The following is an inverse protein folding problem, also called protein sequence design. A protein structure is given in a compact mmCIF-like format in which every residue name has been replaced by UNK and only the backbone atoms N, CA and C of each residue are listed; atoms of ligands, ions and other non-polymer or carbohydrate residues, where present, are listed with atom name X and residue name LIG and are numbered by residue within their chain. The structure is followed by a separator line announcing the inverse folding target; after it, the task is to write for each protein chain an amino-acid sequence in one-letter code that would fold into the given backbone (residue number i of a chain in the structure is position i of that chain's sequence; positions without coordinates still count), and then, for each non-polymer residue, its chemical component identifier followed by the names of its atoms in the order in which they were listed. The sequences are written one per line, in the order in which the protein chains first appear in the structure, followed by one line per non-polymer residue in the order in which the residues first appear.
data_IF_196702158562
#
_entry.id   IF_196702158562
#
_cell.length_a   1.000
_cell.length_b   1.000
_cell.length_c   1.000
_cell.angle_alpha   90.00
_cell.angle_beta   90.00
_cell.angle_gamma   90.00
#
_symmetry.space_group_name_H-M   'P 1'
#
loop_
_entity.id
_entity.type
_entity.pdbx_description
1 polymer ?
#
# COMPACT_ATOMS: atom_id res chain seq x y z
N UNK A 1 21.08 27.92 11.41
CA UNK A 1 20.18 26.95 10.29
C UNK A 1 20.81 27.50 9.06
N UNK A 2 21.22 28.42 8.56
CA UNK A 2 22.01 28.98 7.13
C UNK A 2 22.35 27.93 6.30
N UNK A 3 23.71 26.54 7.36
CA UNK A 3 24.20 25.89 6.44
C UNK A 3 23.33 24.36 6.63
N UNK A 4 22.48 24.24 6.79
CA UNK A 4 21.66 23.09 7.01
C UNK A 4 21.29 22.74 5.34
N UNK A 5 21.67 21.15 4.87
CA UNK A 5 21.31 21.06 3.53
C UNK A 5 19.86 20.31 3.38
N UNK A 6 19.43 20.39 2.38
CA UNK A 6 17.44 20.32 2.30
C UNK A 6 17.50 18.73 3.27
N UNK A 7 18.42 18.22 2.65
CA UNK A 7 18.44 16.15 3.06
C UNK A 7 18.32 16.49 5.08
N UNK A 8 19.30 17.17 5.71
CA UNK A 8 19.07 17.31 6.63
C UNK A 8 18.22 17.85 7.69
N UNK A 9 17.44 18.57 6.68
CA UNK A 9 16.32 19.78 7.06
C UNK A 9 14.88 18.61 7.46
N UNK A 10 14.85 18.20 5.98
CA UNK A 10 13.86 17.13 6.16
C UNK A 10 13.81 15.84 7.14
N UNK A 11 14.97 15.34 7.63
CA UNK A 11 15.16 14.52 8.77
C UNK A 11 14.68 14.85 9.60
N UNK A 12 15.75 16.28 10.38
CA UNK A 12 15.29 16.91 11.31
C UNK A 12 13.69 17.58 11.84
N UNK A 13 12.73 17.70 10.76
CA UNK A 13 11.69 18.15 11.04
C UNK A 13 10.50 17.00 11.17
N UNK A 14 11.11 16.07 10.65
CA UNK A 14 10.12 14.76 10.55
C UNK A 14 9.91 14.56 12.19
N UNK A 15 8.61 13.88 12.36
CA UNK A 15 7.95 13.38 13.59
C UNK A 15 8.92 12.03 14.05
N UNK A 16 8.84 12.19 15.54
CA UNK A 16 9.68 11.71 15.94
C UNK A 16 9.42 9.70 15.49
N UNK A 17 10.75 9.55 14.89
CA UNK A 17 10.63 7.93 14.51
C UNK A 17 11.95 7.34 14.89
N UNK A 18 11.68 5.66 15.54
CA UNK A 18 12.86 4.82 15.80
C UNK A 18 14.19 4.75 14.89
N UNK A 19 13.70 4.62 13.93
CA UNK A 19 14.53 4.05 12.95
C UNK A 19 15.42 5.79 12.24
N UNK A 20 14.86 6.70 12.40
CA UNK A 20 15.76 8.34 12.75
C UNK A 20 16.61 8.34 13.19
N UNK A 21 16.10 7.84 14.66
CA UNK A 21 17.57 8.11 15.98
C UNK A 21 18.03 7.19 15.92
N UNK A 22 17.99 6.06 15.06
CA UNK A 22 18.77 5.01 15.00
C UNK A 22 19.98 5.40 14.18
N UNK A 23 19.56 5.41 12.93
CA UNK A 23 20.55 6.58 12.15
C UNK A 23 21.22 7.75 12.73
N UNK A 24 21.19 8.46 13.84
CA UNK A 24 21.65 9.11 13.80
C UNK A 24 20.94 10.90 13.20
N UNK A 25 20.07 10.72 12.45
CA UNK A 25 19.32 12.04 11.53
C UNK A 25 18.39 12.59 12.59
N UNK A 26 17.44 12.07 13.24
CA UNK A 26 16.79 12.66 13.96
C UNK A 26 16.69 13.67 14.45
N UNK A 27 16.22 14.73 14.45
CA UNK A 27 16.30 16.19 15.67
C UNK A 27 16.84 15.54 17.55
N UNK A 28 17.64 16.09 17.85
CA UNK A 28 18.06 15.72 18.98
C UNK A 28 17.05 15.97 19.99
N UNK A 29 16.14 17.22 19.77
CA UNK A 29 14.60 17.04 20.72
C UNK A 29 13.97 18.29 20.26
N UNK A 30 12.95 18.65 20.55
CA UNK A 30 11.69 18.60 20.26
C UNK A 30 11.66 20.34 19.72
N UNK A 31 12.69 20.83 20.86
CA UNK A 31 12.57 22.64 20.43
C UNK A 31 13.70 22.68 18.69
N UNK A 32 14.74 21.91 18.78
CA UNK A 32 15.37 21.21 17.18
C UNK A 32 13.95 21.20 15.96
N UNK A 33 13.03 20.43 16.55
CA UNK A 33 12.22 19.97 15.24
C UNK A 33 11.72 21.01 15.04
N UNK A 34 10.99 21.81 16.08
CA UNK A 34 10.51 23.00 15.85
C UNK A 34 11.24 24.13 14.85
N UNK A 35 12.30 23.94 15.15
CA UNK A 35 13.02 25.01 14.70
C UNK A 35 13.36 24.42 12.97
N UNK A 36 13.70 23.47 13.03
CA UNK A 36 13.68 22.84 11.61
C UNK A 36 12.08 22.91 10.72
N UNK A 37 11.00 22.68 11.62
CA UNK A 37 9.83 22.94 10.74
C UNK A 37 9.67 24.30 10.30
N UNK A 38 9.84 25.08 12.04
CA UNK A 38 10.07 26.39 11.00
C UNK A 38 10.77 27.41 9.92
N UNK A 39 11.55 26.71 9.31
CA UNK A 39 12.45 26.67 8.28
C UNK A 39 12.12 26.00 7.44
N UNK A 40 11.65 24.39 7.46
CA UNK A 40 11.23 24.01 5.79
C UNK A 40 9.88 24.65 5.45
N UNK A 41 9.19 25.25 6.34
CA UNK A 41 7.85 26.07 5.83
C UNK A 41 8.18 27.25 4.70
N UNK A 42 9.24 27.83 4.99
CA UNK A 42 10.19 28.66 4.50
C UNK A 42 10.80 28.25 3.34
N UNK A 43 11.00 27.11 2.49
CA UNK A 43 11.51 26.74 1.84
C UNK A 43 10.14 26.54 0.65
N UNK A 44 11.53 27.45 -0.69
CA UNK A 44 10.24 27.32 -1.99
C UNK A 44 10.67 25.92 -2.50
N UNK A 45 9.11 25.67 -2.83
CA UNK A 45 8.85 24.35 -3.57
C UNK A 45 9.85 24.09 -5.03
N UNK A 46 10.48 24.97 -5.47
CA UNK A 46 11.60 24.97 -6.56
C UNK A 46 12.43 24.32 -6.10
N UNK A 47 13.19 24.51 -4.74
CA UNK A 47 14.48 24.22 -4.06
C UNK A 47 14.32 22.56 -4.35
N UNK A 48 13.58 21.62 -4.67
CA UNK A 48 13.45 20.18 -4.29
C UNK A 48 13.66 19.94 -6.21
N UNK A 49 13.34 20.84 -7.19
CA UNK A 49 13.81 20.54 -8.35
C UNK A 49 15.40 20.82 -8.66
N UNK A 50 16.14 21.61 -7.97
CA UNK A 50 16.98 22.08 -8.12
C UNK A 50 18.22 21.41 -7.12
N UNK A 51 17.82 21.47 -5.93
CA UNK A 51 18.36 20.04 -5.02
C UNK A 51 18.27 18.48 -4.20
N UNK A 52 18.85 17.78 -5.43
CA UNK A 52 18.14 16.34 -4.99
C UNK A 52 18.68 16.11 -3.57
N UNK A 53 17.61 15.19 -2.63
CA UNK A 53 18.11 14.84 -1.19
C UNK A 53 19.19 13.25 -1.76
N UNK A 54 19.35 12.69 -2.12
CA UNK A 54 20.18 11.57 -3.16
C UNK A 54 20.76 12.65 -4.33
N UNK A 55 22.34 11.64 -4.60
CA UNK A 55 22.72 12.86 -5.96
C UNK A 55 21.83 11.92 -7.02
N UNK A 56 21.52 13.00 -8.05
CA UNK A 56 21.07 12.46 -9.48
C UNK A 56 22.23 11.32 -10.43
N UNK A 57 23.35 11.62 -10.34
CA UNK A 57 24.23 10.58 -11.68
C UNK A 57 24.50 9.26 -10.45
N UNK A 58 23.81 8.94 -9.23
CA UNK A 58 24.16 7.87 -8.28
C UNK A 58 23.50 7.30 -8.06
N UNK A 59 22.01 7.59 -8.25
CA UNK A 59 20.70 6.82 -7.69
C UNK A 59 19.70 7.31 -9.15
N UNK A 60 19.24 6.28 -9.54
CA UNK A 60 17.73 5.35 -10.48
C UNK A 60 16.85 6.23 -9.90
N UNK A 61 15.93 6.09 -8.80
CA UNK A 61 15.14 6.25 -7.89
C UNK A 61 15.34 7.86 -8.14
N UNK A 62 16.30 8.94 -8.30
CA UNK A 62 16.08 10.31 -7.93
C UNK A 62 15.97 11.01 -9.92
N UNK A 63 16.86 10.18 -10.43
CA UNK A 63 16.60 10.51 -12.16
C UNK A 63 15.08 10.39 -12.32
N UNK A 64 14.45 9.54 -12.29
CA UNK A 64 12.91 8.88 -12.45
C UNK A 64 12.18 9.96 -11.57
N UNK A 65 12.28 10.51 -10.89
CA UNK A 65 11.44 11.31 -10.11
C UNK A 65 11.85 13.04 -10.85
N UNK A 66 12.89 12.86 -11.11
CA UNK A 66 13.20 14.30 -12.14
C UNK A 66 13.17 14.36 -13.30
N UNK A 67 13.41 13.24 -14.43
CA UNK A 67 12.85 12.96 -15.41
C UNK A 67 11.37 12.90 -15.83
N UNK A 68 10.56 12.37 -14.85
CA UNK A 68 9.39 12.35 -14.77
C UNK A 68 7.89 13.68 -14.30
N UNK A 69 9.54 14.55 -14.13
CA UNK A 69 8.69 15.65 -13.19
C UNK A 69 7.47 16.42 -14.57
N UNK A 70 6.41 16.75 -13.76
CA UNK A 70 5.45 17.53 -15.14
C UNK A 70 5.70 19.10 -14.43
N UNK A 71 6.03 19.38 -15.01
CA UNK A 71 6.26 21.37 -15.12
C UNK A 71 4.86 21.99 -15.62
N UNK A 72 4.35 21.25 -15.88
CA UNK A 72 2.67 22.12 -16.29
C UNK A 72 2.09 21.53 -15.25
N UNK A 73 1.97 20.58 -14.89
CA UNK A 73 0.90 20.09 -14.05
C UNK A 73 1.87 21.21 -12.37
N UNK A 74 2.90 21.30 -12.25
CA UNK A 74 3.68 21.91 -11.21
C UNK A 74 3.27 23.78 -11.32
N UNK A 75 2.94 24.18 -12.32
CA UNK A 75 2.92 25.37 -12.09
C UNK A 75 2.18 26.28 -11.25
N UNK A 76 0.84 25.65 -11.29
CA UNK A 76 0.03 26.37 -10.33
C UNK A 76 0.49 26.41 -8.96
N UNK A 77 1.45 25.76 -8.13
CA UNK A 77 1.98 25.63 -7.35
C UNK A 77 3.43 26.21 -7.30
N UNK A 78 4.06 26.31 -8.34
CA UNK A 78 5.40 26.78 -8.46
C UNK A 78 5.94 27.94 -7.71
N UNK A 79 5.23 28.72 -6.97
CA UNK A 79 5.91 29.84 -6.63
C UNK A 79 5.42 29.61 -4.86
N UNK A 80 5.22 28.46 -4.65
CA UNK A 80 4.51 28.24 -3.20
C UNK A 80 5.90 28.06 -2.41
N UNK A 81 5.94 28.39 -1.33
CA UNK A 81 6.80 27.27 0.05
C UNK A 81 5.96 25.96 0.31
N UNK A 82 6.88 25.41 1.05
CA UNK A 82 6.49 23.85 1.89
C UNK A 82 5.19 24.65 2.39
N UNK A 83 5.31 25.46 3.29
CA UNK A 83 4.20 26.18 4.57
C UNK A 83 2.75 26.47 3.57
N UNK A 84 3.05 27.44 2.10
CA UNK A 84 2.05 27.88 2.01
C UNK A 84 1.03 26.63 0.84
N UNK A 85 2.20 25.23 0.57
CA UNK A 85 1.63 24.29 -0.40
C UNK A 85 0.43 23.60 1.20
N UNK A 86 1.02 23.92 2.19
CA UNK A 86 0.57 22.35 3.49
C UNK A 86 -0.47 23.55 3.50
N UNK A 87 -0.88 25.36 3.66
CA UNK A 87 -1.82 25.94 4.00
C UNK A 87 -2.87 25.67 2.93
N UNK A 88 -2.58 25.73 1.74
CA UNK A 88 -3.30 25.52 0.69
C UNK A 88 -3.89 23.77 0.20
N UNK A 89 -3.18 23.33 0.99
CA UNK A 89 -3.84 21.65 0.63
C UNK A 89 -4.95 21.70 1.70
N UNK A 90 -4.98 22.37 2.32
CA UNK A 90 -6.22 22.46 3.70
C UNK A 90 -7.54 23.27 3.24
N UNK A 91 -7.64 23.91 2.06
CA UNK A 91 -8.31 24.89 1.83
C UNK A 91 -9.61 24.18 0.73
N UNK A 92 -10.92 24.67 0.66
CA UNK A 92 -11.28 23.54 -0.17
C UNK A 92 -11.01 24.03 -1.46
N UNK A 93 -9.89 24.98 -1.78
CA UNK A 93 -9.64 25.12 -3.25
C UNK A 93 -8.82 23.95 -3.37
N UNK A 94 -8.18 23.20 -2.67
CA UNK A 94 -7.46 21.65 -3.35
C UNK A 94 -8.44 20.40 -3.14
N UNK A 95 -9.62 20.47 -4.44
CA UNK A 95 -10.67 19.43 -4.04
C UNK A 95 -10.25 18.82 -5.37
N UNK A 96 -10.94 17.54 -5.33
CA UNK A 96 -10.31 16.01 -5.85
C UNK A 96 -9.54 16.40 -7.25
N UNK A 97 -10.75 17.23 -7.91
CA UNK A 97 -9.87 17.56 -9.36
C UNK A 97 -8.61 18.00 -9.68
N UNK A 98 -8.71 19.05 -8.61
CA UNK A 98 -7.36 20.02 -8.71
C UNK A 98 -6.45 19.56 -8.13
N UNK A 99 -6.43 18.33 -6.93
CA UNK A 99 -5.79 17.14 -6.47
C UNK A 99 -4.70 16.27 -7.78
N UNK A 100 -5.84 15.88 -8.26
CA UNK A 100 -5.65 14.46 -9.54
C UNK A 100 -4.64 15.45 -10.64
N UNK A 101 -4.75 16.73 -10.77
CA UNK A 101 -4.52 17.39 -11.82
C UNK A 101 -2.74 17.86 -11.71
N UNK A 102 -2.62 18.20 -10.55
CA UNK A 102 -1.36 18.38 -9.62
C UNK A 102 -0.55 17.39 -9.41
N UNK A 103 -1.13 16.17 -9.35
CA UNK A 103 -0.07 14.93 -8.83
C UNK A 103 1.37 14.83 -9.26
N UNK A 104 1.01 14.58 -11.01
CA UNK A 104 2.05 14.72 -11.72
C UNK A 104 3.33 15.83 -11.77
N UNK A 105 3.25 16.71 -11.23
CA UNK A 105 3.57 17.91 -10.86
C UNK A 105 4.64 17.87 -9.66
N UNK A 106 3.99 16.89 -8.43
CA UNK A 106 4.89 16.90 -7.34
C UNK A 106 5.48 15.98 -7.26
N UNK A 107 6.48 16.46 -6.68
CA UNK A 107 7.94 15.31 -6.03
C UNK A 107 7.64 14.59 -4.78
N UNK A 108 7.89 13.59 -4.73
CA UNK A 108 8.06 12.93 -3.17
C UNK A 108 8.43 13.79 -2.23
N UNK A 109 9.73 14.42 -2.13
CA UNK A 109 10.19 14.98 -1.23
C UNK A 109 9.52 16.53 -1.04
N UNK A 110 8.86 16.81 -2.35
CA UNK A 110 7.97 17.89 -1.84
C UNK A 110 6.42 17.34 -1.26
N UNK A 111 5.77 16.58 -1.26
CA UNK A 111 4.45 15.84 0.03
C UNK A 111 5.06 15.26 1.05
N UNK A 112 6.06 14.94 1.02
CA UNK A 112 6.90 14.61 2.30
C UNK A 112 7.17 15.87 3.37
N UNK A 113 7.74 17.01 2.64
CA UNK A 113 8.07 18.36 3.19
C UNK A 113 6.95 18.65 3.92
N UNK A 114 5.86 18.63 3.19
CA UNK A 114 4.56 19.35 3.23
C UNK A 114 3.74 18.07 4.94
N UNK A 115 3.73 16.97 4.20
CA UNK A 115 3.29 15.87 5.57
C UNK A 115 3.57 16.30 7.09
N UNK A 116 5.03 16.31 6.82
CA UNK A 116 6.05 16.73 8.61
C UNK A 116 5.15 18.25 9.19
N UNK A 117 4.72 18.78 8.39
CA UNK A 117 3.95 20.26 8.88
C UNK A 117 2.46 20.25 9.12
N UNK A 118 1.88 18.63 8.79
CA UNK A 118 0.72 18.33 8.95
C UNK A 118 0.60 17.80 10.38
N UNK A 119 -0.77 17.87 11.26
CA UNK A 119 -1.22 17.18 12.34
C UNK A 119 -2.00 15.86 11.25
N UNK A 120 -2.63 14.90 12.29
CA UNK A 120 -2.88 13.80 12.24
C UNK A 120 -4.50 13.89 11.47
N UNK A 121 -5.28 14.87 12.14
CA UNK A 121 -6.52 15.52 11.50
C UNK A 121 -5.93 16.44 9.97
N UNK A 122 -5.19 17.20 9.93
CA UNK A 122 -4.62 17.56 8.49
C UNK A 122 -4.42 16.65 6.96
N UNK A 123 -3.39 15.49 7.54
CA UNK A 123 -3.37 14.42 6.85
C UNK A 123 -4.72 13.29 6.75
N UNK A 124 -5.46 13.24 7.71
CA UNK A 124 -6.97 12.60 7.12
C UNK A 124 -7.81 13.22 5.93
N UNK A 125 -7.93 14.68 6.65
CA UNK A 125 -8.36 15.43 5.36
C UNK A 125 -8.22 15.57 4.09
N UNK A 126 -6.54 16.06 4.21
CA UNK A 126 -5.78 16.16 2.54
C UNK A 126 -6.16 14.69 1.96
N UNK A 127 -6.30 13.69 2.57
CA UNK A 127 -6.03 12.11 1.83
C UNK A 127 -7.54 11.88 1.48
N UNK A 128 -8.43 12.23 2.12
CA UNK A 128 -10.31 12.41 1.74
C UNK A 128 -10.59 13.04 0.75
N UNK A 129 -9.72 14.16 0.61
CA UNK A 129 -10.06 14.88 -0.79
C UNK A 129 -9.20 14.08 -2.13
N UNK A 130 -8.59 13.16 -2.04
CA UNK A 130 -7.68 12.57 -3.38
C UNK A 130 -8.45 11.40 -3.20
N UNK A 131 -9.09 11.39 -4.79
CA UNK A 131 -9.59 9.97 -5.04
C UNK A 131 -8.60 9.26 -6.09
N UNK A 132 -8.29 8.16 -6.02
CA UNK A 132 -7.71 7.13 -6.70
C UNK A 132 -8.00 6.21 -7.54
N UNK A 133 -8.53 5.51 -8.91
CA UNK A 133 -9.34 4.77 -8.97
C UNK A 133 -8.32 3.75 -10.09
N UNK A 134 -8.49 2.36 -9.80
CA UNK A 134 -7.97 1.39 -10.56
C UNK A 134 -8.42 0.22 -10.96
N UNK A 135 -8.34 -0.62 -12.03
CA UNK A 135 -9.31 -1.73 -12.09
C UNK A 135 -8.10 -2.68 -13.25
N UNK A 136 -9.10 -3.79 -12.70
CA UNK A 136 -8.44 -5.18 -13.58
C UNK A 136 -9.06 -5.91 -13.82
N UNK A 137 -10.14 -6.77 -12.86
CA UNK A 137 -11.14 -7.84 -13.15
C UNK A 137 -12.40 -6.91 -12.19
N UNK A 138 -12.04 -6.03 -11.32
CA UNK A 138 -13.08 -4.79 -10.95
C UNK A 138 -12.71 -3.50 -10.47
N UNK A 139 -13.25 -2.47 -9.90
CA UNK A 139 -12.94 -1.05 -9.62
C UNK A 139 -12.60 -0.85 -8.48
N UNK A 140 -11.60 0.09 -8.25
CA UNK A 140 -10.99 -0.60 -6.54
C UNK A 140 -11.16 1.27 -6.47
N UNK A 141 -11.39 1.79 -5.43
CA UNK A 141 -11.00 3.25 -4.94
C UNK A 141 -12.21 3.81 -5.18
N UNK A 142 -13.67 3.83 -5.56
CA UNK A 142 -14.46 4.98 -6.07
C UNK A 142 -14.89 4.91 -4.82
N UNK A 143 -15.52 6.65 -4.86
CA UNK A 143 -15.91 7.28 -3.41
C UNK A 143 -17.32 5.84 -2.83
N UNK A 144 -17.36 5.84 -1.45
CA UNK A 144 -18.11 4.92 -1.01
C UNK A 144 -17.75 3.38 -0.57
N UNK A 145 -16.66 3.22 -1.32
CA UNK A 145 -16.29 2.17 -1.32
C UNK A 145 -15.05 1.94 -0.64
N UNK A 146 -14.47 0.68 0.06
CA UNK A 146 -13.42 0.23 0.59
C UNK A 146 -13.35 -1.24 0.72
N UNK A 147 -11.93 -1.15 -0.07
CA UNK A 147 -11.64 -2.84 -0.60
C UNK A 147 -10.98 -4.00 0.50
N UNK A 148 -10.82 -4.78 0.38
CA UNK A 148 -9.55 -5.25 0.87
C UNK A 148 -9.10 -6.38 0.41
N UNK A 149 -7.80 -6.67 0.57
CA UNK A 149 -6.55 -8.09 0.39
C UNK A 149 -7.17 -8.91 1.00
N UNK A 150 -7.42 -10.17 0.51
CA UNK A 150 -7.83 -11.43 1.41
C UNK A 150 -6.89 -12.30 1.79
N UNK A 151 -5.70 -12.77 2.99
CA UNK A 151 -4.47 -12.96 2.71
C UNK A 151 -4.72 -14.90 3.25
N UNK A 152 -4.74 -15.41 2.67
CA UNK A 152 -4.61 -16.49 3.19
C UNK A 152 -4.02 -17.82 3.59
N UNK A 153 -2.97 -16.97 3.96
CA UNK A 153 -1.29 -17.27 4.50
C UNK A 153 -1.38 -18.82 5.06
N UNK A 154 -0.46 -19.76 4.91
CA UNK A 154 -0.46 -21.30 5.54
C UNK A 154 0.83 -21.27 5.69
N UNK A 155 1.59 -21.94 6.95
CA UNK A 155 2.72 -22.14 7.27
C UNK A 155 3.33 -22.84 6.22
N UNK A 156 2.72 -24.30 5.54
CA UNK A 156 3.55 -25.19 4.77
C UNK A 156 2.73 -24.91 3.46
N UNK A 157 1.43 -24.14 2.91
CA UNK A 157 1.49 -24.04 1.52
C UNK A 157 0.18 -24.75 0.93
N UNK A 158 -0.15 -25.39 1.91
CA UNK A 158 -0.97 -26.69 2.14
C UNK A 158 -2.38 -26.37 1.41
N UNK A 159 -2.94 -27.33 -0.18
CA UNK A 159 -3.73 -26.47 -0.43
C UNK A 159 -5.13 -26.22 0.20
N UNK A 160 -5.49 -27.03 0.89
CA UNK A 160 -6.68 -27.25 1.60
C UNK A 160 -6.62 -26.15 2.80
N UNK A 161 -5.84 -26.06 3.65
CA UNK A 161 -5.94 -24.49 4.04
C UNK A 161 -5.56 -23.33 3.74
N UNK A 162 -5.18 -23.37 2.83
CA UNK A 162 -5.35 -21.88 2.47
C UNK A 162 -6.79 -22.22 1.32
N UNK A 163 -6.96 -22.98 1.11
CA UNK A 163 -8.75 -23.26 0.40
C UNK A 163 -9.85 -22.71 1.61
N UNK A 164 -9.49 -23.36 2.92
CA UNK A 164 -10.38 -23.02 4.14
C UNK A 164 -10.44 -21.52 4.87
N UNK A 165 -9.03 -20.82 4.40
CA UNK A 165 -8.52 -19.14 4.63
C UNK A 165 -9.56 -18.23 3.48
N UNK A 166 -9.14 -18.87 1.93
CA UNK A 166 -9.98 -18.30 1.50
C UNK A 166 -11.86 -18.09 1.01
N UNK A 167 -12.10 -19.37 1.40
CA UNK A 167 -13.48 -19.61 1.55
C UNK A 167 -13.97 -18.66 2.89
N UNK A 168 -13.33 -18.52 4.22
CA UNK A 168 -13.93 -17.98 5.26
C UNK A 168 -13.75 -16.43 4.85
N UNK A 169 -12.47 -15.64 4.17
CA UNK A 169 -12.38 -14.41 4.01
C UNK A 169 -13.60 -13.79 3.58
N UNK A 170 -13.79 -14.89 1.64
CA UNK A 170 -14.76 -14.23 0.84
C UNK A 170 -16.61 -14.42 1.33
N UNK A 171 -16.88 -15.73 2.88
CA UNK A 171 -17.76 -15.03 3.46
C UNK A 171 -18.02 -14.20 4.23
N UNK A 172 -16.83 -12.92 4.59
CA UNK A 172 -16.72 -12.31 5.51
C UNK A 172 -17.10 -10.91 4.43
N UNK A 173 -16.72 -11.12 3.25
CA UNK A 173 -17.25 -10.24 1.77
C UNK A 173 -15.41 -9.58 1.74
N UNK A 174 -14.37 -10.34 2.39
CA UNK A 174 -13.12 -9.85 1.71
C UNK A 174 -12.76 -10.44 0.24
N UNK A 175 -11.59 -9.47 -0.34
CA UNK A 175 -10.82 -10.48 -1.06
C UNK A 175 -11.30 -9.36 -2.88
N UNK A 176 -11.80 -8.40 -2.56
CA UNK A 176 -12.43 -7.49 -3.52
C UNK A 176 -11.17 -6.58 -4.27
N UNK A 177 -10.34 -6.11 -3.32
CA UNK A 177 -9.01 -5.63 -3.64
C UNK A 177 -8.09 -6.69 -4.61
N UNK A 178 -7.76 -8.09 -3.97
CA UNK A 178 -6.82 -9.33 -4.67
C UNK A 178 -6.99 -10.41 -3.54
N UNK A 179 -7.11 -11.49 -3.91
CA UNK A 179 -6.42 -12.38 -2.89
C UNK A 179 -5.27 -12.78 -3.25
N UNK A 180 -4.42 -12.37 -1.85
CA UNK A 180 -2.88 -12.39 -2.22
C UNK A 180 -2.28 -13.13 -1.08
N UNK A 181 -1.41 -14.31 -1.71
CA UNK A 181 -0.94 -15.18 -0.59
C UNK A 181 0.54 -14.78 -0.75
N UNK A 182 1.10 -14.76 0.59
CA UNK A 182 2.55 -14.76 0.69
C UNK A 182 3.02 -16.73 1.04
N UNK A 183 3.80 -17.06 -0.53
CA UNK A 183 4.20 -18.46 -0.12
C UNK A 183 5.10 -18.59 0.81
N UNK A 184 4.91 -19.74 1.42
CA UNK A 184 6.06 -20.58 2.60
C UNK A 184 7.32 -20.35 2.11
N UNK A 185 7.43 -21.09 0.34
CA UNK A 185 8.59 -21.27 -0.05
C UNK A 185 8.50 -20.46 -1.12
N UNK A 186 9.78 -20.10 -1.70
CA UNK A 186 9.84 -19.17 -3.20
C UNK A 186 10.57 -20.59 -3.81
N UNK A 187 9.87 -21.54 -3.90
CA UNK A 187 9.89 -22.93 -4.44
C UNK A 187 9.19 -22.29 -6.05
N UNK A 188 9.87 -22.45 -6.95
CA UNK A 188 8.80 -22.39 -8.23
C UNK A 188 7.63 -23.40 -8.43
N UNK A 189 7.98 -24.13 -8.45
CA UNK A 189 6.60 -25.67 -7.95
C UNK A 189 5.65 -25.14 -7.15
N UNK A 190 6.21 -24.58 -6.09
CA UNK A 190 4.67 -24.44 -4.98
C UNK A 190 4.34 -23.17 -5.24
N UNK A 191 4.69 -22.00 -5.80
CA UNK A 191 4.48 -20.58 -6.49
C UNK A 191 3.22 -20.89 -7.99
N UNK A 192 3.77 -22.21 -8.41
CA UNK A 192 2.87 -22.74 -9.65
C UNK A 192 1.61 -23.37 -9.57
N UNK A 193 1.86 -24.14 -8.00
CA UNK A 193 0.60 -24.45 -7.48
C UNK A 193 -0.37 -23.57 -6.57
N UNK A 194 0.29 -22.38 -5.79
CA UNK A 194 -0.72 -21.75 -5.57
C UNK A 194 -0.89 -20.97 -6.20
N UNK A 195 -0.77 -20.22 -7.35
CA UNK A 195 -1.10 -19.54 -8.59
C UNK A 195 -2.72 -20.34 -9.33
N UNK A 196 -2.33 -21.66 -9.42
CA UNK A 196 -3.42 -22.38 -10.27
C UNK A 196 -4.22 -22.78 -9.18
N UNK A 197 -4.33 -23.02 -7.63
CA UNK A 197 -5.23 -23.19 -7.26
C UNK A 197 -6.53 -21.89 -6.86
N UNK A 198 -5.65 -20.68 -6.79
CA UNK A 198 -6.37 -19.33 -6.84
C UNK A 198 -6.93 -19.29 -8.19
N UNK A 199 -6.90 -19.12 -9.04
CA UNK A 199 -7.17 -19.29 -10.70
C UNK A 199 -7.95 -20.09 -10.81
N UNK A 200 -8.05 -21.27 -10.07
CA UNK A 200 -9.47 -22.11 -10.16
C UNK A 200 -10.54 -22.36 -9.52
N UNK A 201 -10.29 -21.93 -8.05
CA UNK A 201 -10.77 -20.79 -7.38
C UNK A 201 -12.18 -19.83 -8.00
N UNK A 202 -11.71 -18.98 -8.34
CA UNK A 202 -11.93 -17.82 -9.43
C UNK A 202 -12.68 -18.11 -10.04
N UNK A 203 -12.11 -19.18 -10.92
CA UNK A 203 -12.82 -19.02 -11.94
C UNK A 203 -13.74 -20.04 -12.02
N UNK A 204 -14.26 -21.10 -10.67
CA UNK A 204 -15.49 -21.92 -10.39
C UNK A 204 -16.39 -21.20 -10.06
N UNK A 205 -16.47 -20.47 -9.23
CA UNK A 205 -17.14 -19.58 -8.69
C UNK A 205 -17.56 -18.38 -9.03
N UNK A 206 -16.80 -17.54 -10.63
CA UNK A 206 -17.02 -17.06 -10.87
C UNK A 206 -17.01 -15.86 -10.63
N UNK A 207 -15.74 -15.52 -9.55
CA UNK A 207 -15.70 -13.93 -7.93
C UNK A 207 -14.64 -13.30 -9.35
N UNK A 208 -15.47 -11.87 -9.37
CA UNK A 208 -14.47 -11.03 -9.97
C UNK A 208 -13.70 -9.93 -9.29
N UNK A 209 -12.44 -10.74 -9.00
CA UNK A 209 -11.21 -10.56 -8.08
C UNK A 209 -10.07 -10.92 -8.91
N UNK A 210 -8.83 -10.68 -8.31
CA UNK A 210 -7.89 -11.22 -9.03
C UNK A 210 -6.76 -11.99 -7.92
N UNK A 211 -5.67 -13.00 -8.32
CA UNK A 211 -5.05 -13.52 -7.65
C UNK A 211 -3.57 -12.93 -7.47
N UNK A 212 -3.01 -12.96 -6.53
CA UNK A 212 -1.37 -12.86 -6.14
C UNK A 212 -0.66 -13.69 -5.83
N UNK A 213 0.23 -14.58 -5.80
CA UNK A 213 1.30 -14.99 -5.03
C UNK A 213 2.77 -13.73 -5.01
N UNK A 214 2.57 -13.33 -3.67
CA UNK A 214 3.88 -12.48 -3.17
C UNK A 214 5.04 -12.93 -3.12
N UNK A 215 5.71 -13.07 -4.75
CA UNK A 215 6.74 -13.67 -4.64
C UNK A 215 8.45 -12.63 -5.22
N UNK A 216 9.25 -12.84 -5.40
CA UNK A 216 9.83 -12.16 -6.20
C UNK A 216 9.73 -11.80 -7.84
N UNK A 217 10.21 -10.59 -8.29
CA UNK A 217 9.33 -10.72 -9.72
C UNK A 217 10.04 -11.38 -10.79
N UNK A 218 10.78 -12.31 -10.58
CA UNK A 218 11.91 -12.80 -11.33
C UNK A 218 11.33 -14.51 -11.50
N UNK A 219 10.11 -14.84 -10.26
CA UNK A 219 9.56 -16.06 -9.98
C UNK A 219 8.61 -15.32 -10.82
N UNK A 220 7.80 -14.69 -10.67
CA UNK A 220 6.30 -14.34 -11.32
C UNK A 220 6.19 -14.75 -13.45
N UNK A 221 7.75 -13.46 -13.42
CA UNK A 221 8.47 -13.71 -14.92
C UNK A 221 8.35 -15.39 -15.68
N UNK A 222 9.46 -15.95 -14.43
CA UNK A 222 9.11 -17.50 -14.91
C UNK A 222 7.85 -18.25 -14.80
N UNK A 223 7.51 -17.77 -13.98
CA UNK A 223 5.65 -18.48 -14.23
C UNK A 223 5.14 -18.00 -15.29
N UNK A 224 5.04 -16.93 -15.59
CA UNK A 224 4.47 -16.12 -17.09
C UNK A 224 5.16 -17.01 -18.52
N UNK A 225 6.61 -17.37 -18.48
CA UNK A 225 7.20 -17.68 -19.46
C UNK A 225 6.63 -19.49 -19.48
N UNK A 226 6.25 -20.30 -18.51
CA UNK A 226 5.84 -21.44 -18.27
C UNK A 226 4.49 -21.84 -18.57
N UNK A 227 3.91 -20.47 -18.98
CA UNK A 227 1.88 -20.69 -19.09
C UNK A 227 1.28 -20.67 -17.87
N UNK A 228 1.71 -20.40 -16.52
CA UNK A 228 1.16 -20.66 -15.08
C UNK A 228 0.07 -19.08 -15.53
N UNK A 229 -1.08 -19.47 -15.07
CA UNK A 229 -1.82 -17.93 -15.02
C UNK A 229 -1.39 -17.19 -14.04
N UNK A 230 -1.13 -15.83 -14.51
CA UNK A 230 -0.85 -15.05 -13.47
C UNK A 230 -1.41 -13.42 -13.69
N UNK A 231 -2.41 -13.26 -12.49
CA UNK A 231 -2.91 -11.98 -12.76
C UNK A 231 -2.48 -10.58 -12.08
N UNK A 232 -1.03 -10.53 -11.11
CA UNK A 232 -0.90 -9.46 -10.84
C UNK A 232 0.20 -9.68 -10.42
N UNK A 233 1.59 -8.95 -10.92
CA UNK A 233 2.74 -9.01 -10.53
C UNK A 233 3.36 -8.35 -9.19
N UNK A 234 3.72 -8.73 -8.29
CA UNK A 234 4.48 -7.87 -7.17
C UNK A 234 5.83 -7.93 -6.99
N UNK A 235 5.97 -6.54 -6.57
CA UNK A 235 7.08 -6.49 -5.80
C UNK A 235 7.17 -5.65 -4.75
N UNK A 236 8.32 -5.60 -3.73
CA UNK A 236 8.23 -4.75 -2.84
C UNK A 236 9.69 -4.02 -3.11
N UNK A 237 9.33 -2.46 -3.06
CA UNK A 237 10.35 -1.58 -3.53
C UNK A 237 10.70 -0.57 -2.73
N UNK A 238 11.65 -0.09 -2.84
CA UNK A 238 12.23 1.19 -1.74
C UNK A 238 12.59 2.51 -2.58
N UNK A 239 12.40 3.56 -1.62
CA UNK A 239 13.12 4.98 -2.53
C UNK A 239 14.45 5.22 -2.86
N UNK A 240 15.46 4.37 -2.74
CA UNK A 240 16.75 4.28 -3.46
C UNK A 240 17.11 3.08 -4.54
N UNK A 241 17.91 3.79 -5.33
CA UNK A 241 18.37 2.35 -6.01
C UNK A 241 19.48 0.97 -5.24
N UNK A 242 20.05 1.81 -4.39
CA UNK A 242 20.96 0.60 -3.61
C UNK A 242 19.86 -0.41 -2.92
N UNK A 243 18.73 0.48 -2.30
CA UNK A 243 18.16 -0.33 -1.65
C UNK A 243 17.02 -1.36 -2.73
N UNK A 244 16.83 -1.30 -3.40
CA UNK A 244 16.22 -1.88 -4.86
C UNK A 244 16.75 -2.91 -5.20
N UNK A 245 18.19 -2.54 -5.29
CA UNK A 245 19.16 -3.66 -5.48
C UNK A 245 19.61 -4.56 -4.34
N UNK A 246 19.59 -4.02 -3.03
CA UNK A 246 19.58 -5.08 -2.38
C UNK A 246 18.03 -5.85 -2.07
N UNK A 247 17.02 -5.83 -2.84
CA UNK A 247 16.39 -6.36 -2.87
C UNK A 247 16.27 -7.65 -4.60
N UNK A 248 17.49 -7.48 -5.51
CA UNK A 248 17.84 -7.73 -6.31
C UNK A 248 16.84 -7.28 -7.55
N UNK A 249 16.19 -5.80 -7.40
CA UNK A 249 15.34 -5.36 -8.22
C UNK A 249 15.97 -4.19 -9.53
N UNK A 250 15.72 -3.43 -9.98
CA UNK A 250 15.66 -2.62 -10.93
C UNK A 250 14.85 -1.94 -11.85
N UNK A 251 14.67 -0.45 -12.09
CA UNK A 251 13.65 -0.58 -12.96
C UNK A 251 13.44 -0.98 -14.69
N UNK A 252 14.72 -1.53 -14.97
CA UNK A 252 14.08 -2.16 -15.96
C UNK A 252 14.06 -3.46 -15.94
N UNK A 253 14.28 -4.14 -14.78
CA UNK A 253 13.73 -5.29 -14.23
C UNK A 253 12.32 -5.31 -14.03
N UNK A 254 11.48 -4.66 -13.41
CA UNK A 254 10.19 -4.14 -13.34
C UNK A 254 9.53 -3.60 -14.56
N UNK A 255 10.45 -3.03 -15.70
CA UNK A 255 9.56 -2.99 -16.89
C UNK A 255 9.40 -3.84 -17.66
N UNK A 256 10.47 -5.10 -17.68
CA UNK A 256 9.89 -6.24 -18.29
C UNK A 256 8.81 -6.79 -17.40
N UNK A 257 8.42 -7.22 -16.25
CA UNK A 257 7.75 -7.97 -15.77
C UNK A 257 6.25 -7.21 -15.93
N UNK A 258 6.34 -5.61 -15.88
CA UNK A 258 5.01 -4.96 -16.35
C UNK A 258 4.62 -5.64 -17.79
N UNK A 259 5.49 -5.59 -18.39
CA UNK A 259 5.09 -5.61 -19.82
C UNK A 259 4.64 -6.93 -20.05
N UNK A 260 5.41 -7.87 -19.32
CA UNK A 260 5.07 -9.18 -19.59
C UNK A 260 3.68 -9.76 -19.06
N UNK A 261 3.63 -9.01 -18.11
CA UNK A 261 1.62 -9.24 -16.86
C UNK A 261 0.89 -8.16 -17.89
N UNK A 262 1.11 -7.53 -18.48
CA UNK A 262 0.44 -6.70 -19.21
C UNK A 262 -0.02 -7.49 -20.69
N UNK A 263 1.14 -8.23 -20.77
CA UNK A 263 1.06 -9.06 -22.22
C UNK A 263 -0.14 -10.26 -22.33
N UNK A 264 -0.26 -10.71 -21.07
CA UNK A 264 -1.65 -11.98 -20.62
C UNK A 264 -3.12 -11.15 -20.92
N UNK A 265 -3.02 -10.39 -21.09
CA UNK A 265 -4.62 -9.58 -21.31
C UNK A 265 -6.04 -10.27 -20.22
N UNK A 266 -5.05 -10.79 -18.89
CA UNK A 266 -6.22 -11.33 -17.96
C UNK A 266 -7.68 -10.22 -17.51
N UNK A 267 -7.25 -9.06 -17.16
CA UNK A 267 -8.43 -7.95 -16.77
C UNK A 267 -9.51 -7.94 -17.55
N UNK A 268 -10.68 -8.19 -17.30
CA UNK A 268 -11.97 -7.70 -17.87
C UNK A 268 -12.34 -6.60 -17.54
N UNK A 269 -12.03 -5.51 -16.80
CA UNK A 269 -12.54 -4.29 -17.01
C UNK A 269 -11.27 -3.13 -16.63
N UNK A 270 -10.16 -3.36 -16.76
CA UNK A 270 -8.89 -2.38 -16.62
C UNK A 270 -7.66 -3.42 -16.93
N UNK A 271 -6.49 -2.90 -16.95
CA UNK A 271 -5.46 -3.23 -17.09
C UNK A 271 -4.37 -2.83 -16.28
N UNK A 272 -4.90 -2.66 -15.01
CA UNK A 272 -3.40 -1.80 -14.11
C UNK A 272 -3.01 -4.04 -13.73
N UNK A 273 -1.96 -3.97 -13.58
CA UNK A 273 -1.19 -5.14 -13.49
C UNK A 273 -0.51 -5.45 -12.04
N UNK A 274 0.33 -4.35 -11.43
CA UNK A 274 1.21 -4.56 -10.93
C UNK A 274 0.67 -4.45 -9.28
N UNK A 275 1.31 -4.60 -8.28
CA UNK A 275 1.27 -4.79 -6.82
C UNK A 275 2.62 -4.52 -6.34
N UNK A 276 2.65 -3.46 -5.70
CA UNK A 276 3.65 -2.78 -4.89
C UNK A 276 3.42 -3.05 -3.44
N UNK A 277 4.66 -3.50 -3.11
CA UNK A 277 4.69 -3.24 -1.28
C UNK A 277 5.98 -2.40 -0.92
N UNK A 278 5.53 -1.52 0.12
CA UNK A 278 6.52 -0.13 0.71
C UNK A 278 6.70 -0.63 2.05
N UNK A 279 7.13 0.47 2.86
CA UNK A 279 7.41 0.60 4.22
C UNK A 279 8.32 1.30 4.39
N UNK A 280 8.42 1.93 5.99
CA UNK A 280 9.27 2.83 6.54
C UNK A 280 10.01 2.18 7.24
N UNK A 281 11.38 2.47 7.01
CA UNK A 281 12.50 1.24 7.31
C UNK A 281 13.08 0.96 6.45
N UNK A 282 12.63 0.40 5.19
CA UNK A 282 13.59 -0.54 4.60
C UNK A 282 14.57 0.12 3.75
N UNK A 283 14.71 1.58 3.67
CA UNK A 283 15.87 1.55 3.18
C UNK A 283 16.79 1.52 3.72
N UNK A 284 16.75 2.38 5.11
CA UNK A 284 17.73 1.83 6.48
C UNK A 284 17.76 0.81 6.83
N UNK A 285 17.20 -0.31 6.89
CA UNK A 285 17.79 -1.73 7.08
C UNK A 285 18.31 -2.45 6.14
N UNK A 286 18.58 -2.09 4.70
CA UNK A 286 19.36 -1.86 4.01
C UNK A 286 20.89 -1.58 4.02
N UNK A 287 21.28 -0.04 4.79
CA UNK A 287 22.16 0.37 4.90
C UNK A 287 22.16 1.62 4.03
N UNK A 288 21.07 1.95 2.80
CA UNK A 288 20.81 2.56 1.82
C UNK A 288 20.32 3.62 1.68
N UNK A 289 20.19 4.15 3.04
CA UNK A 289 18.99 5.55 3.43
C UNK A 289 20.33 7.52 2.68
N UNK A 290 21.35 6.88 2.69
CA UNK A 290 21.77 8.20 2.54
C UNK A 290 21.76 9.10 2.78
N UNK A 291 21.46 9.34 4.64
CA UNK A 291 21.14 10.21 5.31
C UNK A 291 19.68 11.28 5.17
N UNK A 292 18.66 10.39 4.34
CA UNK A 292 17.46 10.81 4.23
C UNK A 292 16.95 9.96 5.31
N UNK A 293 15.86 10.94 5.81
CA UNK A 293 14.94 10.19 6.70
C UNK A 293 13.85 9.19 6.43
N UNK A 294 13.83 8.23 7.32
CA UNK A 294 12.60 6.89 6.54
C UNK A 294 11.16 7.19 6.06
N UNK A 295 10.48 8.54 6.35
CA UNK A 295 9.14 8.85 5.79
C UNK A 295 9.36 9.56 4.17
N UNK A 296 10.75 10.49 4.18
CA UNK A 296 11.01 10.84 3.24
C UNK A 296 11.60 9.56 1.63
N UNK A 297 12.28 8.81 2.09
CA UNK A 297 12.55 7.53 1.40
C UNK A 297 11.34 6.60 1.23
N UNK A 298 10.57 6.31 2.32
CA UNK A 298 9.02 5.97 1.85
C UNK A 298 8.22 6.84 0.55
N UNK A 299 7.80 8.15 0.66
CA UNK A 299 7.35 9.18 -0.06
C UNK A 299 8.37 9.11 -1.88
N UNK A 300 9.83 8.16 -1.72
CA UNK A 300 10.63 8.15 -3.11
C UNK A 300 10.30 7.19 -3.71
N UNK A 301 9.97 5.64 -3.01
CA UNK A 301 9.38 4.54 -3.37
C UNK A 301 8.20 4.66 -4.39
N UNK A 302 7.25 6.10 -3.66
CA UNK A 302 6.00 5.79 -4.56
C UNK A 302 6.58 6.38 -6.12
N UNK A 303 7.40 7.08 -6.28
CA UNK A 303 7.84 7.39 -7.61
C UNK A 303 8.08 6.28 -8.51
N UNK A 304 8.87 4.98 -7.95
CA UNK A 304 8.74 3.90 -8.49
C UNK A 304 7.30 2.75 -8.86
N UNK A 305 6.45 3.16 -8.06
CA UNK A 305 5.07 2.40 -8.13
C UNK A 305 4.91 3.50 -9.12
N UNK A 306 3.94 4.73 -9.32
CA UNK A 306 3.83 5.78 -9.91
C UNK A 306 4.03 5.78 -11.38
N UNK A 307 5.52 5.17 -11.57
CA UNK A 307 5.34 4.85 -13.41
C UNK A 307 4.99 3.48 -14.00
N UNK A 308 4.74 2.71 -12.95
CA UNK A 308 3.78 1.60 -13.97
C UNK A 308 2.32 1.76 -13.20
N UNK A 309 1.84 2.45 -12.92
CA UNK A 309 0.01 2.41 -12.74
C UNK A 309 -0.46 1.50 -11.94
N UNK A 310 0.27 1.24 -11.10
CA UNK A 310 -0.64 -0.42 -10.14
C UNK A 310 -1.90 -0.32 -10.55
N UNK A 311 -2.41 -1.39 -9.87
CA UNK A 311 -3.84 -1.78 -9.24
C UNK A 311 -3.88 -1.16 -7.61
N UNK A 312 -2.43 -2.04 -6.87
CA UNK A 312 -2.57 -1.66 -5.30
C UNK A 312 -1.28 -1.24 -5.38
N UNK A 313 -1.33 0.04 -4.25
CA UNK A 313 0.25 0.03 -3.46
C UNK A 313 0.06 -0.13 -2.31
N UNK A 314 0.71 -1.17 -1.12
CA UNK A 314 0.12 -1.42 -0.07
C UNK A 314 1.62 -0.98 0.92
N UNK A 315 1.28 -0.08 1.80
CA UNK A 315 2.43 0.29 2.77
C UNK A 315 2.09 -0.51 3.94
N UNK A 316 3.55 -1.17 4.39
CA UNK A 316 3.32 -1.63 5.63
C UNK A 316 4.10 -1.41 7.00
N UNK A 317 3.03 -1.24 7.81
CA UNK A 317 3.42 0.11 8.55
C UNK A 317 4.10 -1.24 9.96
N UNK A 318 4.96 -0.94 10.83
CA UNK A 318 5.16 -1.55 12.21
C UNK A 318 6.02 -3.26 11.64
N UNK A 319 5.91 -3.84 10.62
CA UNK A 319 6.43 -4.98 10.18
C UNK A 319 7.97 -5.01 9.78
N UNK A 320 8.02 -3.83 9.63
CA UNK A 320 9.68 -3.75 9.23
C UNK A 320 11.00 -3.78 10.61
N UNK A 321 10.52 -3.66 11.51
CA UNK A 321 11.00 -4.06 13.16
C UNK A 321 10.94 -2.75 13.91
N UNK A 322 10.67 -3.23 15.06
CA UNK A 322 10.56 -2.04 16.18
C UNK A 322 11.59 -0.87 16.36
N UNK A 323 12.73 -1.13 15.71
CA UNK A 323 13.67 -0.74 15.49
C UNK A 323 13.74 0.93 14.77
N UNK A 324 12.24 0.67 14.09
CA UNK A 324 11.75 1.76 12.88
C UNK A 324 10.80 2.56 13.44
N UNK A 325 9.81 1.86 13.64
CA UNK A 325 8.58 2.03 14.41
C UNK A 325 8.27 1.29 15.39
N UNK A 326 8.74 1.87 16.90
CA UNK A 326 9.00 1.29 18.15
C UNK A 326 7.40 1.25 19.03
N UNK A 327 6.49 2.36 18.82
CA UNK A 327 5.27 2.02 19.69
C UNK A 327 4.52 2.43 18.36
N UNK A 328 2.49 2.22 18.65
CA UNK A 328 1.78 2.93 18.46
C UNK A 328 1.35 3.62 18.09
N UNK A 329 1.54 4.90 18.16
CA UNK A 329 1.73 6.65 18.10
C UNK A 329 2.53 6.40 16.66
N UNK A 330 3.80 5.81 16.97
CA UNK A 330 4.46 5.86 15.90
C UNK A 330 4.36 5.39 14.88
N UNK A 331 3.25 4.24 14.63
CA UNK A 331 3.10 3.65 13.68
C UNK A 331 1.81 3.92 13.07
N UNK A 332 0.54 4.90 13.94
CA UNK A 332 0.08 5.61 13.32
C UNK A 332 0.25 6.59 12.65
N UNK A 333 1.19 7.11 13.22
CA UNK A 333 1.55 8.55 12.20
C UNK A 333 2.22 8.42 10.70
N UNK A 334 2.82 7.30 11.03
CA UNK A 334 3.68 6.52 9.98
C UNK A 334 2.72 6.44 8.62
N UNK A 335 1.82 5.31 9.31
CA UNK A 335 0.26 5.05 8.17
C UNK A 335 -0.42 5.80 7.79
N UNK A 336 -0.66 7.26 7.91
CA UNK A 336 -1.77 8.00 8.05
C UNK A 336 -0.78 8.76 7.22
N UNK A 337 0.89 9.46 7.55
CA UNK A 337 1.65 10.23 6.44
C UNK A 337 1.93 9.42 4.97
N UNK A 338 1.95 7.96 4.83
CA UNK A 338 2.09 6.87 4.29
C UNK A 338 1.04 7.25 3.23
N UNK A 339 0.22 6.97 3.43
CA UNK A 339 -1.00 6.77 2.81
C UNK A 339 -1.60 8.41 2.34
N UNK A 340 -1.23 9.29 3.40
CA UNK A 340 -2.11 10.92 2.45
C UNK A 340 -0.58 11.33 1.29
N UNK A 341 0.74 11.05 1.25
CA UNK A 341 2.00 11.01 0.76
C UNK A 341 1.48 10.41 -0.63
N UNK A 342 1.07 9.22 -0.63
CA UNK A 342 1.16 8.53 -2.15
C UNK A 342 -0.59 8.77 -2.51
N UNK A 343 -1.73 9.26 -1.80
CA UNK A 343 -3.01 9.48 -1.96
C UNK A 343 -2.61 11.28 -3.13
N UNK A 344 -1.75 11.80 -2.39
CA UNK A 344 -1.04 13.07 -2.98
C UNK A 344 -0.46 12.88 -4.55
N UNK A 345 0.32 11.79 -4.60
CA UNK A 345 1.08 11.18 -5.70
C UNK A 345 0.40 10.46 -6.90
N UNK A 346 -1.32 10.35 -6.74
CA UNK A 346 -1.78 9.68 -7.61
C UNK A 346 -2.01 7.94 -7.57
N UNK A 347 -1.43 7.55 -6.46
CA UNK A 347 -1.46 6.16 -6.23
C UNK A 347 -2.82 5.55 -5.59
N UNK A 348 -3.47 4.24 -5.44
CA UNK A 348 -4.05 3.42 -5.29
C UNK A 348 -3.59 2.73 -3.92
N UNK A 349 -3.73 4.08 -2.64
CA UNK A 349 -2.93 3.45 -1.61
C UNK A 349 -3.80 2.10 -0.31
N UNK A 350 -3.17 1.20 -0.41
CA UNK A 350 -3.84 0.55 0.98
C UNK A 350 -3.04 0.18 1.90
N UNK A 351 -3.20 -0.20 3.04
CA UNK A 351 -2.29 -0.52 4.40
C UNK A 351 -2.42 -1.94 4.60
N UNK A 352 -1.21 -2.01 5.22
CA UNK A 352 -1.17 -3.27 6.17
C UNK A 352 -0.68 -2.45 7.35
N UNK A 353 -2.34 -2.81 8.03
CA UNK A 353 -2.45 -2.09 9.57
C UNK A 353 -1.70 -2.79 10.89
N UNK A 354 -0.72 -3.20 11.11
CA UNK A 354 0.16 -3.91 12.05
C UNK A 354 1.29 -3.62 12.37
N UNK A 355 1.37 -4.75 13.43
CA UNK A 355 2.70 -4.58 14.05
C UNK A 355 3.22 -5.96 14.73
N UNK A 356 4.60 -5.74 15.37
CA UNK A 356 5.18 -6.85 15.56
C UNK A 356 4.88 -7.11 16.98
N UNK A 357 4.80 -8.43 17.58
CA UNK A 357 4.44 -8.12 19.59
C UNK A 357 6.00 -7.78 20.42
N UNK A 358 7.08 -7.30 19.43
CA UNK A 358 8.22 -6.25 19.95
C UNK A 358 7.84 -5.18 19.80
N UNK A 359 6.91 -5.09 19.64
CA UNK A 359 6.73 -3.14 19.37
C UNK A 359 5.96 -2.77 20.57
N UNK A 360 5.80 -1.36 20.83
CA UNK A 360 4.86 -1.14 21.86
C UNK A 360 3.42 -0.71 21.54
N UNK A 361 2.75 -1.69 20.80
CA UNK A 361 1.48 -1.65 20.28
C UNK A 361 1.09 -2.67 20.59
N UNK A 362 -0.28 -2.51 20.63
CA UNK A 362 -1.78 -3.41 20.30
C UNK A 362 -2.88 -3.03 19.70
N UNK A 363 -3.93 -4.12 19.46
CA UNK A 363 -4.69 -3.89 18.65
C UNK A 363 -5.99 -2.57 18.52
N UNK A 364 -5.71 -1.90 19.89
CA UNK A 364 -6.26 -0.82 19.91
C UNK A 364 -5.69 0.19 19.40
N UNK A 365 -4.15 0.28 19.39
CA UNK A 365 -3.60 1.33 18.30
C UNK A 365 -4.18 1.09 17.21
N UNK A 366 -4.14 -0.33 16.38
CA UNK A 366 -4.56 -0.42 15.41
C UNK A 366 -5.93 0.00 14.38
N UNK A 367 -6.94 -0.56 16.06
CA UNK A 367 -8.27 0.03 15.51
C UNK A 367 -8.80 1.53 15.29
N UNK A 368 -7.74 1.75 16.26
CA UNK A 368 -7.69 3.28 15.86
C UNK A 368 -7.02 3.85 14.63
N UNK A 369 -6.09 3.34 13.87
CA UNK A 369 -5.44 3.40 12.54
C UNK A 369 -6.37 3.10 11.70
N UNK A 370 -6.86 1.93 11.58
CA UNK A 370 -8.06 1.19 10.85
C UNK A 370 -9.23 2.35 10.49
N UNK A 371 -9.76 2.88 11.81
CA UNK A 371 -10.39 3.76 11.48
C UNK A 371 -10.37 5.30 10.92
N UNK A 372 -8.95 5.81 11.23
CA UNK A 372 -8.87 7.29 10.31
C UNK A 372 -8.77 6.68 9.20
N UNK A 373 -8.19 5.58 8.63
CA UNK A 373 -7.99 5.25 7.14
C UNK A 373 -9.06 5.09 6.21
N UNK A 374 -10.28 4.32 6.89
CA UNK A 374 -11.64 4.61 6.45
C UNK A 374 -12.29 5.70 6.41
N UNK A 375 -11.84 6.59 6.94
CA UNK A 375 -12.37 8.09 7.44
C UNK A 375 -11.30 8.77 6.65
N UNK A 376 -10.06 9.00 6.00
CA UNK A 376 -8.89 9.24 4.98
C UNK A 376 -9.58 8.70 3.26
N UNK A 377 -10.28 7.67 3.47
CA UNK A 377 -10.70 7.29 2.01
C UNK A 377 -9.54 6.22 1.66
N UNK A 378 -8.94 5.17 2.42
CA UNK A 378 -7.96 4.04 2.20
C UNK A 378 -9.06 3.35 0.81
N UNK A 379 -7.90 2.86 0.10
CA UNK A 379 -8.70 1.76 -1.04
C UNK A 379 -8.87 0.45 -0.59
N UNK A 380 -7.70 0.33 0.44
CA UNK A 380 -8.14 -1.06 0.64
C UNK A 380 -7.07 -1.37 1.85
N UNK A 381 -7.59 -2.42 2.83
CA UNK A 381 -6.18 -2.61 3.74
C UNK A 381 -6.17 -4.15 4.24
N UNK A 382 -5.45 -4.94 4.79
CA UNK A 382 -5.71 -6.28 5.23
C UNK A 382 -6.78 -6.82 5.34
N UNK A 383 -6.80 -7.91 5.23
CA UNK A 383 -7.66 -9.25 5.82
C UNK A 383 -7.43 -10.44 5.68
N UNK A 384 -6.97 -10.69 7.10
CA UNK A 384 -6.58 -12.26 7.30
C UNK A 384 -7.47 -12.98 8.43
N UNK A 385 -7.03 -14.15 8.94
CA UNK A 385 -7.80 -14.83 9.79
C UNK A 385 -7.57 -14.66 10.83
N UNK A 386 -8.46 -13.93 11.39
CA UNK A 386 -8.62 -14.01 13.25
C UNK A 386 -7.10 -12.65 13.70
N UNK A 387 -6.84 -11.76 13.08
CA UNK A 387 -6.09 -10.51 13.34
C UNK A 387 -4.75 -11.46 12.77
N UNK A 388 -4.36 -12.59 13.37
CA UNK A 388 -2.83 -13.35 13.57
C UNK A 388 -2.42 -14.19 12.39
N UNK A 389 -1.18 -13.61 11.90
CA UNK A 389 -0.47 -14.28 10.89
C UNK A 389 0.39 -15.18 11.04
N UNK A 390 0.00 -16.07 11.26
CA UNK A 390 0.89 -17.72 12.11
C UNK A 390 1.54 -18.00 11.18
N UNK A 391 2.16 -17.71 9.81
CA UNK A 391 3.24 -17.72 8.99
C UNK A 391 3.88 -16.46 9.06
N UNK A 392 3.82 -15.69 9.17
CA UNK A 392 4.68 -14.52 8.94
C UNK A 392 4.91 -13.98 10.71
N UNK A 393 4.01 -13.98 11.55
CA UNK A 393 4.67 -14.01 12.80
C UNK A 393 4.49 -12.65 13.30
N UNK A 394 2.99 -11.75 12.65
CA UNK A 394 2.64 -10.41 13.31
C UNK A 394 1.28 -10.49 13.17
N UNK A 395 0.57 -9.58 13.76
CA UNK A 395 -0.42 -8.88 13.70
C UNK A 395 -0.97 -7.71 13.02
N UNK A 396 -2.58 -8.07 12.19
CA UNK A 396 -3.00 -7.03 11.08
C UNK A 396 -4.06 -6.96 11.32
N UNK A 397 -5.23 -6.62 10.20
CA UNK A 397 -6.57 -6.27 10.52
C UNK A 397 -7.24 -7.62 9.93
N UNK A 398 -8.21 -7.81 11.04
CA UNK A 398 -8.72 -9.38 10.62
C UNK A 398 -10.24 -8.85 9.30
N UNK A 399 -10.82 -10.17 8.67
CA UNK A 399 -11.98 -10.40 7.98
C UNK A 399 -13.33 -9.54 8.84
N UNK A 400 -13.25 -10.00 10.33
CA UNK A 400 -14.46 -8.89 10.66
C UNK A 400 -14.27 -7.46 10.78
N UNK A 401 -12.80 -7.21 10.95
CA UNK A 401 -12.42 -5.76 10.70
C UNK A 401 -12.94 -4.83 9.93
N UNK A 402 -12.41 -5.64 8.34
CA UNK A 402 -13.18 -5.30 7.33
C UNK A 402 -14.37 -5.27 7.28
N UNK A 403 -15.02 -6.13 7.83
CA UNK A 403 -16.81 -6.07 7.79
C UNK A 403 -17.31 -5.00 8.67
N UNK A 404 -16.76 -4.75 9.97
CA UNK A 404 -16.98 -3.80 10.81
C UNK A 404 -16.70 -2.76 10.08
N UNK A 405 -15.70 -2.03 9.77
CA UNK A 405 -15.34 -0.76 9.20
C UNK A 405 -16.31 -0.15 8.12
N UNK A 406 -16.84 -1.18 7.22
CA UNK A 406 -17.34 -1.00 6.15
C UNK A 406 -19.16 -0.67 6.77
N UNK A 407 -19.06 -1.39 7.72
CA UNK A 407 -20.48 -1.09 8.81
C UNK A 407 -20.61 0.31 9.27
N UNK A 408 -19.68 -0.09 10.03
CA UNK A 408 -19.76 1.48 10.77
C UNK A 408 -19.69 2.96 9.80
N UNK A 409 -18.84 3.05 8.90
CA UNK A 409 -18.60 4.12 8.10
C UNK A 409 -19.62 4.27 6.85
N UNK A 410 -20.85 2.92 6.49
CA UNK A 410 -21.43 2.88 5.32
C UNK A 410 -20.79 2.98 3.83
N UNK A 411 -19.55 2.43 4.22
CA UNK A 411 -18.84 1.41 2.75
C UNK A 411 -19.21 0.44 2.33
N UNK A 412 -18.84 0.39 1.07
CA UNK A 412 -19.26 -1.12 0.44
C UNK A 412 -18.17 -1.95 -0.08
N UNK A 413 -18.43 -3.07 -0.60
CA UNK A 413 -17.12 -3.69 -1.40
C UNK A 413 -17.07 -2.86 -3.01
N UNK A 414 -16.29 -3.38 -3.71
CA UNK A 414 -16.01 -3.14 -5.12
C UNK A 414 -17.78 -3.21 -5.98
N UNK A 415 -18.11 -2.78 -7.21
CA UNK A 415 -19.25 -2.85 -7.18
C UNK A 415 -19.56 -4.20 -7.91
N UNK A 416 -18.49 -4.57 -8.71
CA UNK A 416 -18.31 -5.99 -9.64
C UNK A 416 -18.54 -7.28 -8.30
N UNK A 417 -17.41 -6.98 -7.00
CA UNK A 417 -17.68 -8.35 -6.35
C UNK A 417 -18.71 -7.74 -5.83
N UNK A 418 -19.43 -6.77 -4.81
CA UNK A 418 -20.32 -6.45 -4.09
C UNK A 418 -21.88 -7.18 -5.16
N UNK A 419 -21.84 -7.21 -7.09
CA UNK A 419 -22.77 -8.00 -7.52
C UNK A 419 -22.50 -9.27 -6.79
N UNK A 420 -21.64 -10.07 -6.92
CA UNK A 420 -20.73 -11.33 -6.78
C UNK A 420 -21.43 -11.63 -5.41
N UNK A 421 -21.42 -10.86 -4.50
CA UNK A 421 -21.33 -11.52 -2.98
C UNK A 421 -23.21 -11.36 -2.62
N UNK A 422 -23.83 -10.41 -3.53
CA UNK A 422 -25.17 -10.84 -3.37
C UNK A 422 -26.00 -11.68 -4.24
N UNK A 423 -25.28 -12.43 -5.37
CA UNK A 423 -25.83 -13.46 -5.90
C UNK A 423 -25.62 -14.56 -5.04
N UNK A 424 -24.01 -15.01 -4.48
CA UNK A 424 -23.75 -15.27 -3.87
C UNK A 424 -24.48 -15.82 -3.06
N UNK A 425 -25.54 -14.94 -1.93
CA UNK A 425 -26.74 -14.72 -0.87
C UNK A 425 -25.72 -14.69 0.14
N UNK A 426 -24.17 -13.75 0.09
CA UNK A 426 -23.55 -13.71 1.55
C UNK A 426 -24.01 -12.00 1.77
N UNK A 427 -24.12 -11.19 0.99
CA UNK A 427 -24.73 -9.71 1.05
C UNK A 427 -26.46 -9.17 0.93
N UNK A 428 -26.97 -8.99 1.93
CA UNK A 428 -28.06 -8.44 1.16
C UNK A 428 -28.25 -7.65 0.12
N UNK A 429 -29.56 -6.90 -0.43
CA UNK A 429 -29.73 -5.98 -1.44
C UNK A 429 -29.17 -4.35 -0.15
N UNK A 430 -29.14 -4.62 0.67
CA UNK A 430 -28.68 -3.20 1.69
C UNK A 430 -27.77 -3.21 1.91
N UNK A 431 -26.46 -4.49 1.66
CA UNK A 431 -25.49 -4.73 1.88
C UNK A 431 -24.59 -4.98 3.10
N UNK A 432 -25.78 -5.58 3.59
CA UNK A 432 -25.28 -6.32 4.90
C UNK A 432 -25.00 -7.68 5.12
N UNK A 433 -23.91 -8.14 5.64
CA UNK A 433 -23.75 -9.24 6.06
C UNK A 433 -24.96 -10.42 6.48
N UNK A 434 -25.76 -11.55 5.48
CA UNK A 434 -26.40 -11.98 6.51
C UNK A 434 -25.71 -13.08 7.42
N UNK A 435 -26.33 -13.39 8.39
CA UNK A 435 -26.26 -14.40 9.37
C UNK A 435 -25.51 -15.67 8.53
N UNK A 436 -24.32 -16.06 8.93
CA UNK A 436 -23.89 -17.60 8.53
C UNK A 436 -25.15 -19.09 7.71
N UNK A 437 -26.07 -19.22 9.19
CA UNK A 437 -27.34 -19.69 8.73
C UNK A 437 -27.69 -19.26 7.67
N UNK A 438 -28.18 -18.15 7.44
CA UNK A 438 -29.08 -17.63 6.05
C UNK A 438 -28.07 -17.73 4.64
N UNK A 439 -26.62 -17.56 4.59
CA UNK A 439 -25.79 -17.44 3.85
C UNK A 439 -25.86 -18.82 2.51
N UNK A 440 -26.82 -18.60 1.59
CA UNK A 440 -26.69 -19.95 0.91
C UNK A 440 -26.11 -20.38 -0.26
N UNK A 441 -24.88 -19.14 -0.55
CA UNK A 441 -23.63 -19.69 -1.33
C UNK A 441 -22.44 -20.45 -0.30
N UNK A 442 -22.76 -20.96 0.75
CA UNK A 442 -21.89 -21.70 1.80
C UNK A 442 -21.54 -22.54 1.79
N UNK A 443 -22.85 -23.53 1.33
CA UNK A 443 -22.86 -24.80 1.12
C UNK A 443 -22.35 -25.02 -0.10
N UNK A 444 -22.10 -24.48 -1.16
CA UNK A 444 -21.13 -24.54 -2.50
C UNK A 444 -19.57 -24.30 -2.26
N UNK A 445 -19.58 -23.36 -1.45
CA UNK A 445 -18.25 -23.06 -1.31
C UNK A 445 -17.11 -24.16 -0.40
N UNK A 446 -18.36 -24.78 0.71
CA UNK A 446 -17.73 -25.60 1.89
C UNK A 446 -17.68 -27.35 1.23
N UNK A 447 -18.54 -27.63 0.51
CA UNK A 447 -18.20 -28.82 -0.77
C UNK A 447 -16.93 -29.14 -1.03
N UNK A 448 -16.14 -28.23 -1.15
CA UNK A 448 -14.52 -28.14 -1.74
C UNK A 448 -14.11 -28.67 -0.77
N UNK A 449 -14.03 -28.19 0.21
CA UNK A 449 -13.03 -28.75 1.84
C UNK A 449 -13.41 -30.24 1.59
N UNK A 450 -14.76 -31.21 1.36
CA UNK A 450 -15.44 -32.38 1.62
C UNK A 450 -14.80 -32.99 0.48
N UNK A 451 -14.82 -32.60 -1.02
CA UNK A 451 -14.36 -33.39 -1.99
C UNK A 451 -13.26 -33.38 -2.57
N UNK A 452 -12.28 -32.02 -2.32
CA UNK A 452 -10.50 -32.13 -2.00
C UNK A 452 -10.30 -33.36 -0.89
N UNK A 453 -10.48 -34.13 -0.80
CA UNK A 453 -10.01 -35.30 0.29
C UNK A 453 -9.93 -36.32 -0.61
N UNK A 454 -10.35 -36.38 -1.40
CA UNK A 454 -9.79 -37.75 -2.25
C UNK A 454 -9.17 -37.50 -3.98
N UNK A 455 -8.61 -36.77 -3.84
CA UNK A 455 -7.21 -36.50 -4.69
C UNK A 455 -6.26 -36.72 -4.31
N UNK A 456 -5.04 -38.22 -3.86
CA UNK A 456 -4.24 -38.25 -3.83
C UNK A 456 -3.02 -37.49 -4.85
#
# INVERSE_FOLDING_TARGET
MEKCSLRELLAKASPLRSGDVLAGIAAENEEERIRAQMALADVPLKRFLSKCVVPYETDEVTRLIMDSHDAQAFAPVSSFTVGQLRDWLLTPAADTATLTALAPGLTPEMVAAASKLMRIQDLVLVASKCSVVTRFRDTIGLPGRFSSRLQPNHPTDDARGVLASVIDGLQYGSGDAVIGINPASDSLPAIGRLLRLLDDVIARYDIPTQSCVLTHVTNTLEMIRRGVPVDLCFQSIAGTEKANASFGISLSLLDEAWDATLSLKRGTVGDNVMYFETGQGSALSAGAHFGVDQQTLECRAYAVARRYRPLLVNTVVGFIGPEYLFNGKQIIRAGLEDHCCGKLLGLPMGEDVCYTNHAEADQDDMDMLLTLLGVAGCNFVMGIPGADDIMLGYQSTSFHDVAWLRRVLGKRPAPEFEAWLERMGILSAAGELLPPGERRGMAALGRELEEGGHGN
#
